data_IF_552269933232
#
_entry.id   IF_552269933232
#
_cell.length_a   1.000
_cell.length_b   1.000
_cell.length_c   1.000
_cell.angle_alpha   90.00
_cell.angle_beta   90.00
_cell.angle_gamma   90.00
#
_symmetry.space_group_name_H-M   'P 1'
#
loop_
_entity.id
_entity.type
_entity.pdbx_description
1 polymer ?
#
# COMPACT_ATOMS: atom_id res chain seq x y z
N UNK A 1 2.80 18.84 11.15
CA UNK A 1 1.91 18.33 10.59
C UNK A 1 2.35 16.99 9.43
N UNK A 2 3.60 17.34 8.93
CA UNK A 2 4.23 16.45 7.79
C UNK A 2 4.97 15.41 8.39
N UNK A 3 5.72 15.66 9.51
CA UNK A 3 6.29 14.96 10.47
C UNK A 3 5.29 13.92 10.82
N UNK A 4 4.41 14.14 11.70
CA UNK A 4 3.35 13.23 12.10
C UNK A 4 2.48 12.19 11.21
N UNK A 5 2.55 12.69 10.04
CA UNK A 5 2.08 12.24 8.63
C UNK A 5 3.18 10.93 8.54
N UNK A 6 4.51 11.65 8.08
CA UNK A 6 5.39 10.47 7.81
C UNK A 6 5.37 9.44 9.14
N UNK A 7 5.21 9.81 9.98
CA UNK A 7 5.45 8.84 11.22
C UNK A 7 4.34 7.76 11.49
N UNK A 8 3.02 8.42 10.57
CA UNK A 8 1.94 7.57 10.32
C UNK A 8 1.85 6.65 9.61
N UNK A 9 2.41 6.98 8.90
CA UNK A 9 2.59 6.19 7.08
C UNK A 9 3.56 5.06 7.47
N UNK A 10 4.81 5.39 7.77
CA UNK A 10 5.83 4.65 7.70
C UNK A 10 6.28 3.58 8.98
N UNK A 11 5.60 4.11 10.30
CA UNK A 11 5.71 3.59 11.11
C UNK A 11 4.36 3.09 12.03
N UNK A 12 3.02 3.90 12.56
CA UNK A 12 1.78 3.72 12.76
C UNK A 12 0.93 2.42 11.94
N UNK A 13 0.71 2.95 10.67
CA UNK A 13 -0.12 1.76 9.91
C UNK A 13 0.57 0.51 9.75
N UNK A 14 1.97 0.30 9.70
CA UNK A 14 2.47 -0.78 9.39
C UNK A 14 2.07 -1.97 10.75
N UNK A 15 2.20 -1.17 11.60
CA UNK A 15 2.26 -1.61 13.21
C UNK A 15 1.22 -2.04 13.87
N UNK A 16 0.12 -1.52 12.87
CA UNK A 16 -1.79 -1.70 13.18
C UNK A 16 -1.59 -3.48 13.04
N UNK A 17 -2.29 -4.08 13.88
CA UNK A 17 -2.69 -5.32 14.08
C UNK A 17 -3.57 -5.56 12.92
N UNK A 18 -3.46 -6.56 12.21
CA UNK A 18 -4.18 -7.28 10.97
C UNK A 18 -4.03 -5.89 9.98
N UNK A 19 -3.20 -5.25 9.70
CA UNK A 19 -2.88 -4.27 8.40
C UNK A 19 -3.18 -4.77 7.27
N UNK A 20 -4.20 -4.10 6.36
CA UNK A 20 -4.37 -4.59 4.87
C UNK A 20 -4.28 -3.94 4.04
N UNK A 21 -3.70 -2.39 4.40
CA UNK A 21 -4.09 -1.39 3.80
C UNK A 21 -4.73 -0.73 3.96
N UNK A 22 -5.73 1.11 4.00
CA UNK A 22 -6.47 1.95 4.01
C UNK A 22 -7.43 1.76 3.30
N UNK A 23 -9.03 2.14 3.46
CA UNK A 23 -9.92 1.91 2.80
C UNK A 23 -9.58 3.29 1.75
N UNK A 24 -10.06 3.31 0.42
CA UNK A 24 -10.15 4.32 -0.44
C UNK A 24 -11.14 5.01 -0.36
N UNK A 25 -12.69 4.46 0.14
CA UNK A 25 -14.02 5.22 0.50
C UNK A 25 -13.66 5.90 2.06
N UNK A 26 -13.05 6.07 2.70
CA UNK A 26 -13.36 7.05 3.40
C UNK A 26 -12.51 8.51 3.43
N UNK A 27 -13.19 9.13 1.72
CA UNK A 27 -13.18 10.17 1.43
C UNK A 27 -14.77 11.08 1.58
N UNK A 28 -14.60 12.53 2.27
CA UNK A 28 -16.08 12.70 2.48
C UNK A 28 -16.59 13.55 1.07
N UNK A 29 -16.07 12.99 0.02
CA UNK A 29 -16.47 13.62 -1.57
C UNK A 29 -15.42 15.32 -1.67
N UNK A 30 -15.24 15.98 -0.67
CA UNK A 30 -14.41 17.27 -0.68
C UNK A 30 -12.80 17.13 -0.36
N UNK A 31 -12.50 15.76 -0.55
CA UNK A 31 -11.42 15.86 -0.81
C UNK A 31 -10.11 15.55 0.63
N UNK A 32 -11.17 15.49 2.22
CA UNK A 32 -10.68 15.02 2.73
C UNK A 32 -10.92 13.91 3.66
N UNK A 33 -9.44 13.39 4.31
CA UNK A 33 -9.65 12.00 4.22
C UNK A 33 -9.49 11.75 5.72
N UNK A 34 -10.37 10.87 6.57
CA UNK A 34 -10.68 10.34 7.76
C UNK A 34 -10.34 8.58 8.22
N UNK A 35 -9.68 8.59 9.03
CA UNK A 35 -8.84 7.45 9.35
C UNK A 35 -8.93 7.36 11.14
N UNK A 36 -9.41 6.25 11.46
CA UNK A 36 -9.84 5.79 12.82
C UNK A 36 -8.92 4.70 13.35
N UNK A 37 -8.47 4.72 14.56
CA UNK A 37 -7.33 4.02 15.24
C UNK A 37 -8.23 3.53 16.76
N UNK A 38 -8.26 1.90 17.00
CA UNK A 38 -8.52 1.46 18.24
C UNK A 38 -7.38 1.71 19.09
N UNK A 39 -6.57 1.72 18.81
CA UNK A 39 -5.10 1.74 19.68
C UNK A 39 -4.52 2.70 19.59
N UNK A 40 -3.82 3.38 20.33
CA UNK A 40 -2.60 4.50 20.11
C UNK A 40 -1.27 3.61 20.36
N UNK A 41 -0.91 2.57 20.85
CA UNK A 41 0.30 1.62 21.04
C UNK A 41 0.80 1.26 19.66
N UNK A 42 0.35 1.78 18.53
CA UNK A 42 0.77 1.46 17.30
C UNK A 42 2.29 2.59 17.10
N UNK A 43 2.12 3.73 18.35
CA UNK A 43 3.48 4.50 18.41
C UNK A 43 4.58 4.63 19.13
N UNK A 44 5.55 4.26 18.85
CA UNK A 44 6.45 4.11 19.79
C UNK A 44 7.09 5.18 20.71
N UNK A 45 6.67 6.08 20.64
CA UNK A 45 6.28 7.16 21.55
C UNK A 45 5.94 6.95 22.55
N UNK A 46 4.76 6.21 22.70
CA UNK A 46 3.57 5.78 23.45
C UNK A 46 3.91 5.23 24.58
N UNK A 47 4.30 4.78 26.05
CA UNK A 47 4.61 3.63 26.74
C UNK A 47 3.30 3.35 26.87
N UNK A 48 3.00 1.50 26.62
CA UNK A 48 1.57 1.34 27.25
C UNK A 48 1.60 0.78 28.57
N UNK A 49 3.07 1.29 29.60
CA UNK A 49 2.41 0.62 30.83
C UNK A 49 2.14 2.16 31.74
N UNK A 50 2.24 2.99 30.68
CA UNK A 50 1.40 4.49 31.41
C UNK A 50 0.04 4.52 31.35
N UNK A 51 -0.11 3.93 30.05
CA UNK A 51 -1.88 3.81 29.33
C UNK A 51 -2.95 2.86 30.03
N UNK A 52 -3.28 3.01 31.51
CA UNK A 52 -3.89 1.52 31.86
C UNK A 52 -5.13 1.15 30.99
N UNK A 53 -5.81 1.68 30.11
CA UNK A 53 -6.60 1.46 29.26
C UNK A 53 -6.25 1.61 27.79
N UNK A 54 -6.74 0.87 26.80
CA UNK A 54 -6.71 1.70 25.35
C UNK A 54 -7.65 2.49 25.07
N UNK A 55 -7.37 3.46 24.07
CA UNK A 55 -7.69 4.65 23.72
C UNK A 55 -7.38 4.43 22.42
N UNK A 56 -8.74 5.23 21.73
CA UNK A 56 -8.71 4.96 20.30
C UNK A 56 -8.24 6.44 19.75
N UNK A 57 -8.27 6.49 18.42
CA UNK A 57 -8.13 8.15 17.96
C UNK A 57 -8.67 8.43 16.46
N UNK A 58 -9.15 9.59 16.36
CA UNK A 58 -8.69 9.19 15.09
C UNK A 58 -8.42 10.93 14.06
N UNK A 59 -8.30 10.37 13.13
CA UNK A 59 -6.95 11.49 12.36
C UNK A 59 -7.68 11.71 11.10
N UNK A 60 -7.80 13.00 10.79
CA UNK A 60 -8.38 13.72 9.70
C UNK A 60 -7.65 14.53 8.85
N UNK A 61 -7.13 14.44 7.90
CA UNK A 61 -6.19 15.26 6.79
C UNK A 61 -7.41 15.71 5.92
N UNK A 62 -7.17 16.98 6.14
CA UNK A 62 -7.61 17.75 5.29
C UNK A 62 -6.90 18.68 4.09
N UNK A 63 -7.66 18.52 3.20
CA UNK A 63 -6.59 18.66 1.45
C UNK A 63 -7.30 20.02 1.16
N UNK A 64 -6.44 21.03 0.32
CA UNK A 64 -7.11 21.37 -0.56
C UNK A 64 -7.59 21.42 -1.93
N UNK A 65 -7.56 19.45 -2.06
CA UNK A 65 -8.51 18.67 -3.36
C UNK A 65 -9.52 19.08 -3.39
N UNK A 66 -10.50 19.93 -4.39
CA UNK A 66 -11.51 19.49 -4.62
C UNK A 66 -12.57 18.07 -5.18
N UNK A 67 -11.85 17.15 -5.29
CA UNK A 67 -12.12 16.18 -5.55
C UNK A 67 -11.09 14.90 -4.81
N UNK A 68 -12.06 13.77 -4.47
CA UNK A 68 -11.99 12.49 -3.98
C UNK A 68 -10.08 12.24 -4.71
N UNK A 69 -10.50 11.74 -5.97
CA UNK A 69 -9.97 11.33 -7.11
C UNK A 69 -8.17 12.26 -6.50
N UNK A 70 -7.83 13.28 -6.77
CA UNK A 70 -7.23 14.17 -6.07
C UNK A 70 -6.48 13.76 -5.07
N UNK A 71 -7.33 14.02 -3.84
CA UNK A 71 -6.67 13.72 -2.87
C UNK A 71 -5.89 12.06 -2.47
N UNK A 72 -7.22 11.34 -2.91
CA UNK A 72 -6.35 9.64 -3.37
C UNK A 72 -4.76 9.80 -4.32
N UNK A 73 -4.58 10.12 -5.33
CA UNK A 73 -3.46 10.58 -5.30
C UNK A 73 -2.49 11.09 -5.13
N UNK A 74 -2.71 12.39 -4.37
CA UNK A 74 -1.92 13.10 -3.13
C UNK A 74 -1.30 11.84 -2.06
N UNK A 75 -2.42 11.63 -1.23
CA UNK A 75 -2.07 10.30 -0.35
C UNK A 75 -1.05 9.43 -0.54
N UNK A 76 -1.98 8.95 -1.70
CA UNK A 76 -0.87 7.40 -2.55
C UNK A 76 0.45 7.75 -3.06
N UNK A 77 0.66 9.59 -3.96
CA UNK A 77 2.71 9.15 -3.90
C UNK A 77 3.30 10.03 -2.47
N UNK A 78 2.52 10.44 -1.24
CA UNK A 78 3.08 10.61 -0.61
C UNK A 78 3.55 9.03 0.53
N UNK A 79 2.84 8.10 0.21
CA UNK A 79 3.33 6.65 0.55
C UNK A 79 2.23 6.15 1.31
N UNK A 80 0.88 6.51 1.29
CA UNK A 80 -0.22 5.98 1.87
C UNK A 80 -0.42 4.73 1.25
N UNK A 81 -0.77 2.98 1.92
CA UNK A 81 -1.07 2.05 1.78
C UNK A 81 -2.36 1.97 2.01
N UNK A 82 -2.75 2.03 0.63
CA UNK A 82 -4.39 1.96 0.28
C UNK A 82 -4.94 0.37 0.02
N UNK A 83 -5.48 -0.27 0.49
CA UNK A 83 -5.80 -1.77 -0.09
C UNK A 83 -5.79 -1.78 -1.12
N UNK A 84 -5.58 -2.82 -1.93
CA UNK A 84 -5.39 -3.26 -3.56
C UNK A 84 -6.91 -4.12 -3.62
N UNK A 85 -8.10 -3.72 -4.32
CA UNK A 85 -9.04 -3.41 -4.12
C UNK A 85 -9.95 -1.91 -4.30
N UNK A 86 -9.37 -0.98 -3.63
CA UNK A 86 -10.05 0.22 -3.44
C UNK A 86 -10.19 0.87 -4.89
N UNK A 87 -11.09 1.39 -5.73
CA UNK A 87 -10.77 2.21 -6.89
C UNK A 87 -10.48 2.98 -7.48
N UNK A 88 -9.12 3.23 -7.21
CA UNK A 88 -8.37 4.70 -7.54
C UNK A 88 -7.23 3.84 -8.42
N UNK A 89 -6.32 4.52 -9.52
CA UNK A 89 -5.19 3.94 -10.51
C UNK A 89 -4.09 3.87 -9.15
N UNK A 90 -3.74 2.41 -8.91
CA UNK A 90 -2.58 2.46 -8.45
C UNK A 90 -1.29 1.74 -8.96
N UNK A 91 -0.38 2.98 -9.27
CA UNK A 91 1.03 2.58 -10.02
C UNK A 91 1.37 2.01 -8.64
N UNK A 92 1.16 0.97 -8.31
CA UNK A 92 2.37 0.26 -7.88
C UNK A 92 3.05 -0.57 -8.42
N UNK A 93 4.55 0.57 -9.09
CA UNK A 93 5.39 -0.37 -10.14
C UNK A 93 5.98 -1.93 -9.68
N UNK A 94 5.07 -2.77 -9.61
CA UNK A 94 5.42 -4.19 -9.64
C UNK A 94 6.54 -4.39 -10.63
N UNK A 95 7.78 -4.65 -9.40
CA UNK A 95 8.93 -5.05 -10.26
C UNK A 95 8.58 -6.80 -10.78
N UNK A 96 8.05 -6.53 -12.16
CA UNK A 96 8.09 -7.61 -13.02
C UNK A 96 9.53 -8.55 -13.37
N UNK A 97 9.57 -9.71 -12.16
CA UNK A 97 10.57 -10.67 -12.32
C UNK A 97 10.37 -11.33 -13.71
N UNK A 98 11.11 -11.15 -14.79
CA UNK A 98 11.30 -11.77 -15.50
C UNK A 98 11.48 -13.43 -15.48
N UNK A 99 10.27 -13.72 -16.43
CA UNK A 99 10.68 -15.31 -16.61
C UNK A 99 11.35 -15.40 -17.47
N UNK A 100 12.56 -16.35 -17.02
CA UNK A 100 13.57 -17.05 -17.45
C UNK A 100 12.52 -18.22 -19.20
N UNK A 101 12.68 -17.21 -20.30
CA UNK A 101 12.52 -18.47 -21.37
C UNK A 101 13.13 -19.81 -21.64
N UNK A 102 12.80 -20.65 -21.34
CA UNK A 102 13.23 -22.10 -21.60
C UNK A 102 13.49 -22.09 -23.34
N UNK A 103 14.18 -22.19 -23.55
CA UNK A 103 14.65 -22.56 -25.12
C UNK A 103 15.15 -23.85 -25.46
N UNK A 104 13.47 -24.30 -25.84
CA UNK A 104 13.69 -25.52 -26.63
C UNK A 104 14.26 -25.61 -27.53
N UNK A 105 15.82 -26.44 -27.27
CA UNK A 105 16.37 -26.87 -28.61
C UNK A 105 15.87 -28.40 -29.49
N UNK A 106 15.08 -28.20 -30.28
CA UNK A 106 14.39 -28.85 -30.93
C UNK A 106 15.11 -28.55 -32.62
N UNK A 107 16.28 -28.94 -32.45
CA UNK A 107 16.68 -28.88 -34.33
C UNK A 107 17.94 -30.18 -34.89
N UNK A 108 17.37 -30.91 -35.28
CA UNK A 108 17.81 -31.42 -36.62
C UNK A 108 19.59 -32.75 -36.26
N UNK A 109 18.92 -34.34 -36.40
CA UNK A 109 19.53 -35.09 -37.31
C UNK A 109 18.94 -36.01 -37.60
N UNK A 110 18.87 -35.86 -39.20
CA UNK A 110 17.91 -36.62 -39.70
C UNK A 110 19.17 -37.61 -40.56
N UNK A 111 19.39 -38.72 -40.01
CA UNK A 111 20.62 -40.07 -39.97
C UNK A 111 19.81 -40.54 -41.90
N UNK A 112 20.43 -40.36 -42.84
CA UNK A 112 19.69 -40.61 -44.43
C UNK A 112 20.79 -41.78 -44.55
N UNK A 113 20.36 -43.03 -44.59
CA UNK A 113 21.47 -44.52 -44.71
C UNK A 113 20.88 -44.88 -45.94
N UNK A 114 21.21 -44.78 -47.44
CA UNK A 114 21.10 -45.83 -48.39
C UNK A 114 22.78 -46.05 -48.94
N UNK A 115 22.65 -47.17 -49.34
CA UNK A 115 23.98 -47.75 -49.62
C UNK A 115 24.33 -48.97 -48.97
N UNK A 116 23.89 -50.72 -48.83
CA UNK A 116 24.34 -50.70 -50.57
C UNK A 116 23.40 -51.39 -51.11
#
# INVERSE_FOLDING_TARGET
MYSFLDRLINLGLPRTRDFQGVSSNSFDGNGNYSIGFREQSVFPEISYDILGKPRGMDVCISTIANTDKEAHKLLALMGMPFREGGGGPTTVVRKKKLKSHHFDSKSKSRQRTQKR
#
